data_IF_141809377545
#
_entry.id   IF_141809377545
#
_cell.length_a   1.000
_cell.length_b   1.000
_cell.length_c   1.000
_cell.angle_alpha   90.00
_cell.angle_beta   90.00
_cell.angle_gamma   90.00
#
_symmetry.space_group_name_H-M   'P 1'
#
loop_
_entity.id
_entity.type
_entity.pdbx_description
1 polymer ?
#
# COMPACT_ATOMS: atom_id res chain seq x y z
N UNK A 1 30.38 21.32 -19.32
CA UNK A 1 30.57 19.87 -18.85
C UNK A 1 29.48 18.51 -19.45
N UNK A 2 29.99 18.17 -20.35
CA UNK A 2 29.36 17.29 -21.02
C UNK A 2 29.44 15.70 -20.30
N UNK A 3 28.71 15.19 -19.60
CA UNK A 3 28.60 13.74 -19.43
C UNK A 3 28.68 12.77 -20.45
N UNK A 4 30.29 12.07 -20.49
CA UNK A 4 30.20 11.74 -21.42
C UNK A 4 29.53 10.06 -21.31
N UNK A 5 28.53 9.88 -21.61
CA UNK A 5 28.32 7.86 -21.27
C UNK A 5 28.69 7.33 -22.21
N UNK A 6 29.38 6.64 -21.40
CA UNK A 6 30.18 5.26 -22.06
C UNK A 6 29.23 4.25 -22.48
N UNK A 7 29.96 4.29 -23.46
CA UNK A 7 29.13 2.45 -23.80
C UNK A 7 29.13 1.29 -23.32
N UNK A 8 29.91 1.01 -22.59
CA UNK A 8 30.35 0.54 -21.24
C UNK A 8 29.30 -0.10 -20.17
N UNK A 9 28.22 1.00 -19.97
CA UNK A 9 27.36 1.39 -18.51
C UNK A 9 25.96 0.72 -19.55
N UNK A 10 26.22 0.65 -20.78
CA UNK A 10 24.75 0.22 -21.06
C UNK A 10 24.54 -1.91 -21.48
N UNK A 11 26.39 -2.44 -21.50
CA UNK A 11 26.25 -3.71 -21.58
C UNK A 11 26.44 -4.52 -19.87
N UNK A 12 26.41 -4.10 -18.82
CA UNK A 12 26.66 -4.30 -17.73
C UNK A 12 25.21 -4.52 -17.06
N UNK A 13 23.84 -4.41 -17.74
CA UNK A 13 22.30 -4.17 -17.38
C UNK A 13 21.34 -5.10 -17.95
N UNK A 14 22.30 -5.97 -19.33
CA UNK A 14 21.56 -7.31 -19.86
C UNK A 14 21.66 -8.77 -18.71
N UNK A 15 22.08 -8.79 -17.29
CA UNK A 15 21.99 -9.87 -16.91
C UNK A 15 21.33 -10.44 -16.07
N UNK A 16 19.90 -9.74 -15.56
CA UNK A 16 18.71 -10.31 -14.91
C UNK A 16 18.05 -10.94 -15.88
N UNK A 17 17.87 -11.95 -15.90
CA UNK A 17 17.69 -13.38 -16.64
C UNK A 17 16.03 -13.18 -16.57
N UNK A 18 15.60 -12.06 -16.40
CA UNK A 18 13.84 -12.05 -16.32
C UNK A 18 13.24 -11.98 -17.23
N UNK A 19 12.68 -12.32 -17.53
CA UNK A 19 11.64 -11.44 -18.92
C UNK A 19 10.99 -10.62 -18.40
N UNK A 20 11.18 -9.69 -19.72
CA UNK A 20 10.90 -8.08 -19.24
C UNK A 20 9.19 -8.22 -19.35
N UNK A 21 8.66 -9.41 -20.13
CA UNK A 21 7.01 -9.37 -19.22
C UNK A 21 6.58 -9.98 -18.18
N UNK A 22 7.48 -10.56 -17.33
CA UNK A 22 7.33 -11.11 -15.79
C UNK A 22 7.39 -9.31 -15.12
N UNK A 23 8.80 -9.02 -15.27
CA UNK A 23 9.02 -7.48 -14.39
C UNK A 23 7.84 -6.85 -14.78
N UNK A 24 7.14 -6.41 -15.95
CA UNK A 24 5.83 -5.41 -15.81
C UNK A 24 4.45 -5.69 -14.66
N UNK A 25 4.31 -7.26 -14.69
CA UNK A 25 3.28 -8.14 -14.88
C UNK A 25 3.86 -7.36 -13.07
N UNK A 26 4.48 -8.08 -12.50
CA UNK A 26 5.32 -7.58 -11.09
C UNK A 26 5.01 -6.42 -10.91
N UNK A 27 5.48 -5.00 -11.40
CA UNK A 27 4.97 -4.01 -11.26
C UNK A 27 3.94 -3.31 -11.77
N UNK A 28 2.61 -4.17 -12.33
CA UNK A 28 1.80 -3.67 -12.57
C UNK A 28 0.88 -4.64 -11.34
N UNK A 29 0.75 -5.64 -10.67
CA UNK A 29 0.67 -6.19 -9.21
C UNK A 29 0.65 -5.20 -7.78
N UNK A 30 2.31 -4.89 -7.70
CA UNK A 30 2.52 -4.46 -6.83
C UNK A 30 1.61 -2.99 -7.01
N UNK A 31 1.92 -2.04 -8.13
CA UNK A 31 1.32 -0.66 -8.29
C UNK A 31 -0.04 -1.03 -7.87
N UNK A 32 -0.87 -2.29 -8.81
CA UNK A 32 -2.31 -2.44 -8.21
C UNK A 32 -2.70 -2.34 -6.73
N UNK A 33 -2.20 -2.70 -5.93
CA UNK A 33 -2.36 -3.22 -4.62
C UNK A 33 -1.73 -2.07 -4.01
N UNK A 34 -1.24 -1.28 -4.22
CA UNK A 34 -0.56 -0.09 -3.52
C UNK A 34 -1.81 1.05 -4.08
N UNK A 35 -2.00 1.37 -5.21
CA UNK A 35 -3.49 1.99 -5.61
C UNK A 35 -4.99 1.66 -4.98
N UNK A 36 -5.10 0.19 -4.82
CA UNK A 36 -6.36 -0.93 -3.46
C UNK A 36 -6.27 -0.15 -2.15
N UNK A 37 -4.91 -0.01 -1.73
CA UNK A 37 -4.57 -0.01 -0.63
C UNK A 37 -4.78 1.60 -0.28
N UNK A 38 -4.41 2.69 -0.51
CA UNK A 38 -4.67 4.57 -0.68
C UNK A 38 -6.00 4.44 -0.60
N UNK A 39 -6.99 4.11 -1.67
CA UNK A 39 -8.18 3.98 -2.14
C UNK A 39 -9.43 3.19 -0.74
N UNK A 40 -8.84 2.24 -0.85
CA UNK A 40 -9.45 1.84 0.82
C UNK A 40 -9.71 2.35 2.12
N UNK A 41 -8.29 3.19 2.35
CA UNK A 41 -8.58 4.32 3.48
C UNK A 41 -8.98 5.57 3.25
N UNK A 42 -9.36 5.93 1.60
CA UNK A 42 -9.98 6.82 1.62
C UNK A 42 -11.49 6.92 1.28
N UNK A 43 -11.79 5.88 0.85
CA UNK A 43 -13.28 5.40 1.33
C UNK A 43 -13.80 5.35 2.77
N UNK A 44 -12.94 4.42 3.76
CA UNK A 44 -13.22 4.62 5.28
C UNK A 44 -13.07 5.95 5.50
N UNK A 45 -12.32 7.00 5.30
CA UNK A 45 -12.52 8.19 4.98
C UNK A 45 -13.52 9.02 5.46
N UNK A 46 -14.07 8.28 4.33
CA UNK A 46 -15.28 9.32 3.49
C UNK A 46 -16.95 8.89 4.10
N UNK A 47 -16.89 7.64 4.61
CA UNK A 47 -17.73 6.94 5.64
C UNK A 47 -17.75 7.67 6.58
N UNK A 48 -16.47 7.71 7.61
CA UNK A 48 -16.53 7.95 8.75
C UNK A 48 -17.77 9.38 9.28
N UNK A 49 -18.14 10.18 8.85
CA UNK A 49 -19.29 11.02 9.31
C UNK A 49 -20.56 10.12 9.39
N UNK A 50 -20.80 9.38 8.44
CA UNK A 50 -21.80 8.01 8.69
C UNK A 50 -21.66 7.07 9.89
N UNK A 51 -20.63 7.03 10.54
CA UNK A 51 -20.02 6.27 11.62
C UNK A 51 -20.32 6.57 12.95
N UNK A 52 -19.97 8.11 13.10
CA UNK A 52 -20.21 8.65 13.81
C UNK A 52 -21.50 8.87 14.47
N UNK A 53 -22.65 9.14 12.96
CA UNK A 53 -23.85 9.24 13.47
C UNK A 53 -24.50 8.07 14.26
N UNK A 54 -24.03 6.83 13.41
CA UNK A 54 -24.75 5.48 13.75
C UNK A 54 -24.49 4.90 14.85
N UNK A 55 -23.15 4.84 15.56
CA UNK A 55 -22.65 4.57 16.23
C UNK A 55 -21.92 5.35 17.19
N UNK A 56 -22.43 6.91 17.20
CA UNK A 56 -22.61 7.67 18.35
C UNK A 56 -21.35 8.05 19.21
N UNK A 57 -20.09 7.72 17.75
CA UNK A 57 -18.77 8.00 17.94
C UNK A 57 -18.00 9.50 18.36
N UNK A 58 -17.13 9.44 19.00
CA UNK A 58 -16.73 10.87 19.57
C UNK A 58 -15.67 11.04 18.69
N UNK A 59 -14.94 12.41 18.83
CA UNK A 59 -13.59 12.70 17.40
C UNK A 59 -12.74 11.89 17.74
N UNK A 60 -12.33 11.81 19.73
CA UNK A 60 -11.16 11.12 19.57
C UNK A 60 -11.11 9.72 19.15
N UNK A 61 -12.29 8.94 18.71
CA UNK A 61 -12.61 7.39 18.59
C UNK A 61 -12.32 7.61 16.96
N UNK A 62 -13.09 8.30 16.25
CA UNK A 62 -12.54 8.40 15.21
C UNK A 62 -10.70 8.48 14.52
N UNK A 63 -10.30 9.56 15.35
CA UNK A 63 -9.05 10.01 15.27
C UNK A 63 -7.97 8.50 15.77
N UNK A 64 -8.47 7.70 16.66
CA UNK A 64 -7.69 6.62 17.08
C UNK A 64 -7.88 5.40 15.75
N UNK A 65 -9.70 5.66 14.84
CA UNK A 65 -9.51 4.91 14.17
C UNK A 65 -8.45 4.85 12.67
N UNK A 66 -7.98 6.17 12.46
CA UNK A 66 -7.33 6.51 11.53
C UNK A 66 -5.44 6.57 12.16
N UNK A 67 -5.38 6.67 13.36
CA UNK A 67 -4.41 6.83 14.10
C UNK A 67 -3.34 5.50 13.98
N UNK A 68 -4.62 4.73 14.63
CA UNK A 68 -3.75 3.16 14.80
C UNK A 68 -2.95 2.37 13.36
N UNK A 69 -3.75 2.43 12.18
CA UNK A 69 -3.10 1.82 11.32
C UNK A 69 -1.39 2.90 10.85
N UNK A 70 -1.57 4.19 11.11
CA UNK A 70 -0.26 4.96 11.09
C UNK A 70 0.84 4.70 12.30
N UNK A 71 0.16 4.42 13.57
CA UNK A 71 0.78 3.68 14.51
C UNK A 71 1.36 2.64 13.86
N UNK A 72 0.72 1.07 13.55
CA UNK A 72 1.08 0.20 13.57
C UNK A 72 2.18 0.27 12.10
N UNK A 73 2.05 1.06 11.38
CA UNK A 73 2.79 1.30 9.61
C UNK A 73 4.17 2.37 10.49
N UNK A 74 3.82 2.90 11.39
CA UNK A 74 5.03 3.63 11.81
C UNK A 74 6.20 2.47 12.25
N UNK A 75 5.63 1.64 13.54
CA UNK A 75 6.10 0.87 14.57
C UNK A 75 6.82 -0.26 13.98
N UNK A 76 6.10 -0.87 13.38
CA UNK A 76 6.18 -2.21 12.44
C UNK A 76 7.08 -2.50 10.99
N UNK A 77 7.44 -0.87 10.40
CA UNK A 77 8.08 -1.18 9.09
C UNK A 77 9.49 -1.59 9.21
N UNK A 78 9.63 -1.08 10.12
CA UNK A 78 11.37 -1.51 10.48
C UNK A 78 11.38 -3.00 10.88
N UNK A 79 10.85 -3.27 11.63
CA UNK A 79 11.19 -5.04 12.31
C UNK A 79 10.48 -5.84 10.62
N UNK A 80 9.54 -5.64 10.02
CA UNK A 80 8.73 -6.13 9.11
C UNK A 80 9.62 -6.39 8.07
N UNK A 81 10.26 -5.29 7.54
CA UNK A 81 11.28 -4.75 6.63
C UNK A 81 12.01 -5.71 6.62
N UNK A 82 12.98 -5.98 7.69
CA UNK A 82 13.73 -6.91 8.41
C UNK A 82 13.62 -8.59 7.93
N UNK A 83 12.22 -8.43 8.27
CA UNK A 83 11.48 -10.00 8.28
C UNK A 83 11.33 -10.17 7.00
N UNK A 84 10.72 -9.33 6.06
CA UNK A 84 10.97 -9.47 4.69
C UNK A 84 11.77 -10.15 3.89
N UNK A 85 13.62 -9.13 4.36
CA UNK A 85 14.16 -10.29 3.61
C UNK A 85 14.86 -10.74 4.11
N UNK A 86 14.58 -11.91 4.96
CA UNK A 86 14.90 -12.90 6.13
C UNK A 86 14.35 -14.00 5.11
N UNK A 87 12.68 -13.76 5.09
CA UNK A 87 11.74 -14.55 4.81
C UNK A 87 11.85 -14.82 3.36
N UNK A 88 12.21 -13.87 2.68
CA UNK A 88 11.93 -13.57 0.96
C UNK A 88 11.23 -12.60 0.62
N UNK A 89 10.99 -11.64 0.27
CA UNK A 89 10.35 -10.53 0.07
C UNK A 89 9.20 -10.49 -0.62
N UNK A 90 8.62 -11.43 -1.78
CA UNK A 90 7.52 -11.72 -2.34
C UNK A 90 7.11 -12.65 -1.62
N UNK A 91 7.43 -13.28 -0.92
CA UNK A 91 6.55 -14.46 0.07
C UNK A 91 5.98 -13.48 1.30
N UNK A 92 6.70 -12.71 1.82
CA UNK A 92 6.27 -11.76 2.54
C UNK A 92 5.61 -10.42 2.39
N UNK A 93 5.91 -9.73 1.11
CA UNK A 93 4.64 -8.96 0.66
C UNK A 93 2.97 -9.89 0.33
N UNK A 94 3.01 -10.91 -0.31
CA UNK A 94 2.06 -11.78 -0.63
C UNK A 94 1.25 -12.15 0.73
N UNK A 95 1.79 -12.51 2.18
CA UNK A 95 1.49 -12.86 3.49
C UNK A 95 0.49 -11.16 3.73
N UNK A 96 1.46 -10.46 3.61
CA UNK A 96 1.31 -8.77 3.95
C UNK A 96 -0.11 -8.11 3.18
N UNK A 97 0.21 -8.60 2.18
CA UNK A 97 -1.13 -8.33 1.18
C UNK A 97 -2.37 -9.23 1.31
N UNK A 98 -2.43 -10.57 1.65
CA UNK A 98 -3.34 -11.45 2.15
C UNK A 98 -4.28 -10.66 3.64
N UNK A 99 -3.06 -10.74 4.57
CA UNK A 99 -3.54 -10.05 5.91
C UNK A 99 -4.29 -8.56 5.44
N UNK A 100 -3.78 -7.82 5.46
CA UNK A 100 -4.54 -6.37 4.48
C UNK A 100 -5.59 -6.79 4.22
N UNK A 101 -5.72 -7.38 3.07
CA UNK A 101 -7.49 -7.70 2.65
C UNK A 101 -8.39 -8.53 3.65
N UNK A 102 -7.67 -9.11 4.07
CA UNK A 102 -8.94 -9.85 5.30
C UNK A 102 -9.41 -8.84 6.16
N UNK A 103 -8.41 -8.03 6.76
CA UNK A 103 -8.04 -7.45 7.86
C UNK A 103 -9.23 -6.13 7.54
N UNK A 104 -9.29 -5.39 5.67
CA UNK A 104 -10.02 -4.61 5.07
C UNK A 104 -11.59 -5.32 5.04
N UNK A 105 -11.41 -6.33 4.50
CA UNK A 105 -12.92 -7.23 4.86
C UNK A 105 -13.57 -7.55 5.99
N UNK A 106 -12.65 -7.27 7.29
CA UNK A 106 -12.96 -7.24 8.62
C UNK A 106 -13.91 -5.94 8.97
N UNK A 107 -13.11 -4.72 8.26
CA UNK A 107 -13.38 -3.36 8.58
C UNK A 107 -14.93 -3.28 7.68
N UNK A 108 -15.48 -3.79 6.57
CA UNK A 108 -16.80 -3.82 5.76
C UNK A 108 -17.57 -4.54 6.90
N UNK A 109 -17.51 -5.68 7.84
CA UNK A 109 -18.34 -6.46 8.52
C UNK A 109 -18.50 -5.84 10.07
N UNK A 110 -17.65 -4.95 10.17
CA UNK A 110 -17.31 -4.43 11.49
C UNK A 110 -19.27 -3.56 12.21
N UNK A 111 -19.52 -4.17 13.47
CA UNK A 111 -21.15 -3.73 13.73
C UNK A 111 -20.42 -2.52 14.61
N UNK A 112 -19.57 -2.65 15.47
CA UNK A 112 -19.39 -1.82 16.64
C UNK A 112 -17.66 -1.17 16.31
N UNK A 113 -17.27 -0.55 17.46
CA UNK A 113 -16.39 0.64 17.41
C UNK A 113 -14.93 -0.31 17.97
N UNK A 114 -14.85 -1.64 18.40
CA UNK A 114 -14.37 -2.29 19.02
C UNK A 114 -13.96 -3.71 17.99
N UNK A 115 -14.67 -3.94 17.20
CA UNK A 115 -14.52 -5.08 16.07
C UNK A 115 -13.84 -3.99 14.85
N UNK A 116 -13.95 -2.79 14.47
CA UNK A 116 -13.33 -1.75 13.42
C UNK A 116 -12.37 -1.83 14.16
N UNK A 117 -11.53 -1.75 15.34
CA UNK A 117 -10.22 -1.02 15.93
C UNK A 117 -9.41 -2.43 15.69
N UNK A 118 -9.97 -3.15 16.09
CA UNK A 118 -9.45 -4.35 15.63
C UNK A 118 -8.80 -4.49 14.53
N UNK A 119 -9.81 -4.65 13.21
CA UNK A 119 -10.05 -4.92 11.73
C UNK A 119 -8.74 -3.76 11.45
N UNK A 120 -9.00 -2.57 12.25
CA UNK A 120 -7.94 -1.29 11.53
C UNK A 120 -6.66 -1.28 12.08
N UNK A 121 -6.21 -2.10 13.33
CA UNK A 121 -5.15 -2.65 13.70
C UNK A 121 -4.75 -3.52 13.18
N UNK A 122 -5.22 -4.50 12.88
CA UNK A 122 -4.50 -5.88 11.61
C UNK A 122 -4.55 -5.58 10.36
N UNK A 123 -4.99 -4.17 9.67
CA UNK A 123 -4.87 -3.55 7.99
C UNK A 123 -3.25 -2.87 8.56
N UNK A 124 -2.86 -2.25 9.85
CA UNK A 124 -1.89 -1.53 9.85
C UNK A 124 -1.05 -2.30 9.80
N UNK A 125 -1.15 -3.61 11.03
CA UNK A 125 0.24 -4.76 10.87
C UNK A 125 0.47 -5.28 9.44
N UNK A 126 -0.86 -5.17 8.40
CA UNK A 126 0.03 -5.86 6.50
C UNK A 126 -0.11 -5.05 6.15
N UNK A 127 -0.18 -3.50 6.12
CA UNK A 127 0.20 -2.58 5.50
C UNK A 127 1.90 -2.22 5.91
N UNK A 128 1.64 -2.71 6.75
CA UNK A 128 3.34 -1.91 7.65
C UNK A 128 4.97 -1.80 6.72
N UNK A 129 4.97 -3.02 6.05
CA UNK A 129 6.19 -2.53 5.27
C UNK A 129 5.91 -3.46 3.81
N UNK A 130 5.08 -3.01 3.34
CA UNK A 130 4.42 -2.90 2.12
C UNK A 130 5.25 -2.49 0.92
N UNK A 131 5.26 -1.14 1.47
CA UNK A 131 5.68 0.37 0.75
C UNK A 131 7.22 0.34 0.41
N UNK A 132 8.02 -0.50 1.39
CA UNK A 132 9.13 -0.92 1.20
C UNK A 132 9.41 -1.51 0.72
N UNK A 133 9.22 -2.60 0.94
CA UNK A 133 9.25 -4.26 0.46
C UNK A 133 8.76 -4.07 -1.25
N UNK A 134 7.64 -3.51 -0.96
CA UNK A 134 7.13 -3.24 -2.64
C UNK A 134 8.41 -2.74 -3.39
N UNK A 135 8.55 -1.28 -3.15
CA UNK A 135 9.86 -0.79 -4.06
C UNK A 135 10.71 -1.49 -4.17
N UNK A 136 11.46 -2.49 -3.65
CA UNK A 136 12.79 -3.11 -3.18
C UNK A 136 12.02 -4.55 -4.20
N UNK A 137 11.01 -4.96 -4.53
CA UNK A 137 10.48 -5.75 -5.32
C UNK A 137 10.87 -5.28 -6.83
N UNK A 138 10.32 -4.07 -6.98
CA UNK A 138 10.39 -3.66 -8.13
C UNK A 138 11.57 -3.13 -8.61
N UNK A 139 12.36 -2.64 -8.09
CA UNK A 139 13.77 -2.25 -8.19
C UNK A 139 14.51 -3.89 -8.55
N UNK A 140 14.63 -4.55 -7.75
CA UNK A 140 15.00 -6.33 -8.42
C UNK A 140 14.54 -6.23 -9.54
N UNK A 141 13.45 -6.35 -9.94
CA UNK A 141 13.39 -7.15 -11.13
C UNK A 141 13.69 -5.92 -12.40
N UNK A 142 13.78 -4.68 -12.14
CA UNK A 142 14.46 -3.93 -13.27
C UNK A 142 15.52 -3.31 -13.10
N UNK A 143 16.33 -3.23 -14.60
CA UNK A 143 17.33 -2.53 -14.69
C UNK A 143 17.56 -1.15 -14.39
N UNK A 144 19.26 -0.92 -13.38
CA UNK A 144 19.31 0.28 -13.00
C UNK A 144 18.97 1.73 -13.46
N UNK A 145 19.27 1.84 -15.01
CA UNK A 145 18.49 2.96 -15.35
C UNK A 145 17.00 3.36 -15.21
N UNK A 146 16.02 2.19 -15.47
CA UNK A 146 14.35 2.43 -15.15
C UNK A 146 14.20 2.27 -13.38
N UNK A 147 15.15 2.04 -13.11
CA UNK A 147 14.66 2.27 -11.02
C UNK A 147 14.20 3.46 -10.70
N UNK A 148 14.73 4.85 -11.18
CA UNK A 148 13.83 6.05 -10.56
C UNK A 148 13.17 6.78 -10.90
N UNK A 149 12.80 5.95 -12.51
CA UNK A 149 11.38 6.12 -12.77
C UNK A 149 10.37 5.12 -12.28
N UNK A 150 10.41 4.43 -12.24
CA UNK A 150 9.85 3.39 -11.46
C UNK A 150 9.29 3.48 -10.16
N UNK A 151 10.26 3.66 -9.22
CA UNK A 151 10.28 4.64 -8.07
C UNK A 151 9.38 5.40 -7.58
N UNK A 152 9.48 6.33 -8.90
CA UNK A 152 8.70 7.86 -8.56
C UNK A 152 7.23 7.50 -9.19
N UNK A 153 6.62 6.43 -10.59
CA UNK A 153 5.87 5.97 -10.95
C UNK A 153 5.68 4.90 -9.56
N UNK A 154 5.42 4.46 -8.87
CA UNK A 154 5.61 3.52 -8.12
C UNK A 154 4.84 4.40 -6.87
N UNK A 155 5.95 5.53 -6.35
CA UNK A 155 5.25 6.40 -5.38
C UNK A 155 3.86 7.23 -5.73
N UNK A 156 3.77 7.47 -6.83
CA UNK A 156 2.16 8.18 -7.29
C UNK A 156 1.45 7.82 -7.55
N UNK A 157 1.65 6.44 -7.47
CA UNK A 157 0.48 5.25 -7.15
C UNK A 157 -0.53 6.03 -5.89
N UNK A 158 -0.21 5.74 -4.82
CA UNK A 158 -0.23 6.50 -3.95
C UNK A 158 -1.06 7.84 -3.93
N UNK A 159 -1.19 8.42 -4.81
CA UNK A 159 -2.23 9.45 -4.81
C UNK A 159 -3.02 9.57 -5.86
N UNK A 160 -2.74 8.91 -6.21
CA UNK A 160 -4.11 8.18 -7.44
C UNK A 160 -5.06 7.38 -6.99
N UNK A 161 -4.50 6.18 -5.98
CA UNK A 161 -5.42 5.58 -5.20
C UNK A 161 -6.09 6.79 -4.19
N UNK A 162 -5.65 7.71 -3.92
CA UNK A 162 -6.33 8.16 -2.94
C UNK A 162 -7.28 9.37 -3.45
N UNK A 163 -6.82 9.76 -4.51
CA UNK A 163 -7.95 10.44 -5.55
C UNK A 163 -8.88 9.46 -5.79
N UNK A 164 -8.84 8.68 -6.39
CA UNK A 164 -9.53 7.42 -6.88
C UNK A 164 -10.62 6.99 -5.47
N UNK A 165 -10.00 7.09 -4.54
CA UNK A 165 -10.85 6.77 -3.37
C UNK A 165 -11.83 7.62 -2.49
N UNK A 166 -11.58 8.78 -2.59
CA UNK A 166 -11.97 10.30 -2.09
C UNK A 166 -13.10 10.26 -3.42
N UNK A 167 -13.34 10.02 -4.46
CA UNK A 167 -14.35 10.25 -5.27
C UNK A 167 -15.08 8.77 -5.24
N UNK A 168 -14.68 7.85 -5.68
CA UNK A 168 -15.82 6.34 -4.88
C UNK A 168 -16.21 6.38 -3.85
N UNK A 169 -15.45 6.89 -2.63
CA UNK A 169 -16.24 6.95 -1.03
C UNK A 169 -17.24 8.16 -0.95
N UNK A 170 -16.48 9.30 -1.92
CA UNK A 170 -17.75 10.37 -2.02
C UNK A 170 -19.08 10.07 -2.48
N UNK A 171 -19.02 9.77 -3.88
CA UNK A 171 -20.09 8.93 -4.46
C UNK A 171 -20.98 7.83 -3.76
N UNK A 172 -20.41 6.55 -3.33
CA UNK A 172 -20.93 5.96 -2.48
C UNK A 172 -21.48 6.87 -1.19
N UNK A 173 -21.12 7.86 -0.45
CA UNK A 173 -21.48 8.29 0.87
C UNK A 173 -22.98 9.40 0.45
N UNK A 174 -22.71 9.83 -0.77
CA UNK A 174 -24.02 10.55 -1.46
C UNK A 174 -25.04 9.63 -2.09
N UNK A 175 -24.99 8.47 -1.94
CA UNK A 175 -25.82 7.56 -2.97
C UNK A 175 -26.49 6.70 -1.74
N UNK A 176 -25.88 6.55 -0.50
CA UNK A 176 -26.37 5.85 0.84
C UNK A 176 -26.91 7.00 1.93
N UNK A 177 -26.51 8.01 1.47
CA UNK A 177 -27.38 9.22 2.47
C UNK A 177 -28.45 10.27 1.60
#
# INVERSE_FOLDING_TARGET
>A
MAYHHSPADDEVDTSIGIPRRYAWVVFALTFGLLISDYMSRQVLNAVFPMLKAEWSLSDSQLGLLSGIVALMVGLLTFPLSLLADRFGRVRSLTLMAVLWSLATLGCALAENFQQMFIARFLVGVGEAAYGSVGIAVVVSVFPRSMRATLSGAFISGGMFGSVLGMATGGLLAGWLG
#
